data_IF_980502256434
#
_entry.id   IF_980502256434
#
_cell.length_a   1.000
_cell.length_b   1.000
_cell.length_c   1.000
_cell.angle_alpha   90.00
_cell.angle_beta   90.00
_cell.angle_gamma   90.00
#
_symmetry.space_group_name_H-M   'P 1'
#
loop_
_entity.id
_entity.type
_entity.pdbx_description
1 polymer ?
#
# COMPACT_ATOMS: atom_id res chain seq x y z
N UNK A 1 -2.16 26.18 -7.48
CA UNK A 1 -2.73 25.88 -6.11
C UNK A 1 -4.15 24.69 -7.19
N UNK A 2 -4.57 23.99 -6.87
CA UNK A 2 -6.01 23.74 -7.62
C UNK A 2 -7.32 24.25 -7.01
N UNK A 3 -7.73 24.58 -8.00
CA UNK A 3 -9.51 25.98 -7.76
C UNK A 3 -9.77 24.31 -6.56
N UNK A 4 -10.72 25.37 -5.42
CA UNK A 4 -12.00 24.46 -4.50
C UNK A 4 -12.59 23.66 -5.91
N UNK A 5 -13.19 22.57 -5.48
CA UNK A 5 -13.72 21.70 -6.24
C UNK A 5 -13.15 21.10 -7.26
N UNK A 6 -12.16 21.07 -8.06
CA UNK A 6 -11.55 20.84 -8.93
C UNK A 6 -10.67 19.53 -8.78
N UNK A 7 -11.09 18.05 -9.34
CA UNK A 7 -10.36 16.57 -9.28
C UNK A 7 -9.96 16.63 -10.69
N UNK A 8 -8.74 15.80 -10.53
CA UNK A 8 -7.76 15.03 -12.04
C UNK A 8 -7.40 13.69 -11.82
N UNK A 9 -7.72 13.16 -12.51
CA UNK A 9 -7.82 11.45 -12.77
C UNK A 9 -6.59 11.17 -13.14
N UNK A 10 -5.59 10.11 -12.74
CA UNK A 10 -4.48 9.80 -12.74
C UNK A 10 -4.57 8.11 -13.49
N UNK A 11 -4.46 7.77 -13.94
CA UNK A 11 -4.24 6.32 -14.51
C UNK A 11 -2.60 5.65 -13.93
N UNK A 12 -2.59 5.07 -12.99
CA UNK A 12 -1.50 4.08 -12.46
C UNK A 12 -0.77 3.22 -13.68
N UNK A 13 0.09 3.86 -14.03
CA UNK A 13 1.08 2.85 -15.53
C UNK A 13 1.82 1.96 -14.68
N UNK A 14 2.28 1.96 -13.68
CA UNK A 14 3.21 1.16 -13.28
C UNK A 14 2.63 0.04 -11.89
N UNK A 15 3.47 -0.70 -11.96
CA UNK A 15 3.20 -1.92 -10.75
C UNK A 15 4.23 -0.75 -9.13
N UNK A 16 3.43 -1.26 -8.13
CA UNK A 16 4.23 -0.97 -6.84
C UNK A 16 3.40 0.19 -6.37
N UNK A 17 4.30 0.68 -4.84
CA UNK A 17 3.91 1.90 -4.14
C UNK A 17 3.60 3.20 -5.19
N UNK A 18 2.25 4.17 -5.32
CA UNK A 18 2.30 5.27 -5.14
C UNK A 18 1.80 6.17 -4.37
N UNK A 19 2.89 6.85 -4.07
CA UNK A 19 2.70 8.02 -3.04
C UNK A 19 2.43 9.52 -3.65
N UNK A 20 1.16 10.13 -2.53
CA UNK A 20 0.42 10.93 -2.85
C UNK A 20 0.34 11.82 -2.00
N UNK A 21 0.79 12.87 -1.93
CA UNK A 21 0.89 13.77 -1.05
C UNK A 21 0.83 15.24 -1.25
N UNK A 22 0.32 16.37 -0.54
CA UNK A 22 0.26 17.53 -0.54
C UNK A 22 1.12 18.52 -1.11
N UNK A 23 1.35 19.34 -1.77
CA UNK A 23 2.57 20.47 -1.83
C UNK A 23 2.62 21.75 -0.60
N UNK A 24 1.26 21.95 0.04
CA UNK A 24 0.77 23.16 1.28
C UNK A 24 0.79 22.21 2.58
N UNK A 25 0.07 20.89 2.39
CA UNK A 25 -0.25 20.53 3.86
C UNK A 25 0.76 19.39 4.13
N UNK A 26 1.96 19.65 5.21
CA UNK A 26 2.67 18.02 5.49
C UNK A 26 1.99 17.20 5.97
N UNK A 27 1.04 17.07 6.70
CA UNK A 27 0.49 16.15 7.12
C UNK A 27 -0.93 15.57 6.39
N UNK A 28 -0.73 15.79 4.81
CA UNK A 28 -2.11 15.21 3.68
C UNK A 28 -0.73 14.34 2.84
N UNK A 29 -0.61 13.17 3.17
CA UNK A 29 0.15 12.20 2.67
C UNK A 29 -1.45 10.85 2.46
N UNK A 30 -1.13 9.91 1.45
CA UNK A 30 -1.51 8.77 1.29
C UNK A 30 -0.78 7.86 0.34
N UNK A 31 -0.98 6.56 0.47
CA UNK A 31 -0.35 5.24 -0.12
C UNK A 31 -1.38 4.57 -1.25
N UNK A 32 -0.75 4.18 -2.22
CA UNK A 32 -1.57 3.44 -2.96
C UNK A 32 -0.69 2.33 -3.55
N UNK A 33 -1.17 1.16 -3.62
CA UNK A 33 -0.22 0.01 -3.61
C UNK A 33 -1.09 -0.45 -5.07
N UNK A 34 -0.53 -0.75 -5.87
CA UNK A 34 -1.03 -0.77 -7.51
C UNK A 34 -0.16 -2.41 -8.02
N UNK A 35 -1.20 -3.03 -7.71
CA UNK A 35 -0.56 -4.77 -8.49
C UNK A 35 -1.10 -4.91 -9.79
N UNK A 36 -0.17 -5.88 -10.20
CA UNK A 36 -0.19 -6.26 -11.80
C UNK A 36 -0.58 -8.16 -11.70
N UNK A 37 -1.52 -8.28 -10.96
CA UNK A 37 -2.91 -9.46 -10.79
C UNK A 37 -4.20 -9.10 -9.76
N UNK A 38 -5.12 -9.76 -9.93
CA UNK A 38 -6.12 -9.96 -9.32
C UNK A 38 -6.20 -10.27 -8.36
N UNK A 39 -5.06 -11.02 -7.66
CA UNK A 39 -5.38 -11.43 -6.42
C UNK A 39 -5.24 -11.06 -5.01
N UNK A 40 -5.63 -9.92 -4.34
CA UNK A 40 -5.65 -9.44 -2.96
C UNK A 40 -6.88 -9.40 -2.38
N UNK A 41 -5.94 -9.27 -1.14
CA UNK A 41 -7.69 -8.98 -0.17
C UNK A 41 -6.95 -8.30 1.07
N UNK A 42 -7.97 -7.39 1.33
CA UNK A 42 -7.96 -6.45 2.48
C UNK A 42 -8.38 -6.93 3.86
N UNK A 43 -7.62 -7.21 5.22
CA UNK A 43 -7.26 -7.75 5.99
C UNK A 43 -8.46 -7.38 7.08
N UNK A 44 -9.73 -8.00 7.62
CA UNK A 44 -10.30 -7.68 8.70
C UNK A 44 -9.93 -6.95 9.79
N UNK A 45 -10.63 -6.39 10.45
CA UNK A 45 -10.49 -5.32 11.54
C UNK A 45 -9.61 -6.78 12.93
N UNK A 46 -9.94 -8.21 12.52
CA UNK A 46 -9.11 -8.70 13.66
C UNK A 46 -8.01 -9.74 12.84
N UNK A 47 -7.28 -8.91 11.47
CA UNK A 47 -6.21 -9.01 11.37
C UNK A 47 -6.48 -10.65 9.79
N UNK A 48 -7.86 -10.82 10.29
CA UNK A 48 -8.38 -12.00 9.28
C UNK A 48 -7.93 -11.75 7.08
N UNK A 49 -7.53 -12.72 6.60
CA UNK A 49 -7.62 -12.75 4.93
C UNK A 49 -8.19 -13.99 4.33
N UNK A 50 -8.46 -13.82 3.78
CA UNK A 50 -8.65 -14.89 1.98
C UNK A 50 -8.53 -14.75 0.91
N UNK A 51 -7.74 -15.62 0.92
CA UNK A 51 -7.83 -15.40 -1.09
C UNK A 51 -8.07 -16.55 -1.74
N UNK A 52 -9.43 -16.29 -2.53
CA UNK A 52 -10.14 -17.98 -3.34
C UNK A 52 -9.81 -17.96 -4.89
N UNK A 53 -9.29 -19.16 -5.05
CA UNK A 53 -9.29 -19.20 -7.17
C UNK A 53 -8.04 -18.52 -7.42
N UNK A 54 -6.76 -19.41 -6.55
CA UNK A 54 -5.74 -19.03 -6.87
C UNK A 54 -4.82 -20.45 -7.25
N UNK A 55 -4.45 -20.85 -8.61
CA UNK A 55 -4.05 -21.42 -9.65
C UNK A 55 -2.98 -22.12 -8.53
N UNK A 56 -2.51 -23.55 -8.94
CA UNK A 56 -1.97 -24.54 -8.28
C UNK A 56 -0.33 -23.66 -8.70
N UNK A 57 0.63 -23.24 -7.72
CA UNK A 57 1.96 -22.90 -8.08
C UNK A 57 2.93 -22.79 -6.37
N UNK A 58 3.77 -22.05 -7.04
CA UNK A 58 4.69 -21.49 -6.29
C UNK A 58 4.34 -19.70 -6.20
N UNK A 59 4.69 -18.99 -5.35
CA UNK A 59 4.50 -17.50 -5.07
C UNK A 59 4.90 -16.44 -4.24
N UNK A 60 4.99 -15.74 -4.58
CA UNK A 60 5.22 -14.66 -3.49
C UNK A 60 4.22 -13.94 -2.83
N UNK A 61 3.98 -13.93 -1.82
CA UNK A 61 2.90 -13.25 -0.77
C UNK A 61 3.45 -12.43 -0.49
N UNK A 62 3.00 -10.88 -0.96
CA UNK A 62 3.20 -9.78 0.07
C UNK A 62 2.13 -9.19 1.29
N UNK A 63 2.26 -9.25 2.03
CA UNK A 63 1.38 -8.45 3.51
C UNK A 63 1.79 -6.80 3.09
N UNK A 64 1.04 -5.92 3.05
CA UNK A 64 1.69 -4.47 2.71
C UNK A 64 0.77 -3.54 3.78
N UNK A 65 1.19 -2.70 4.18
CA UNK A 65 0.37 -1.47 4.99
C UNK A 65 1.20 -0.17 4.98
N UNK A 66 0.53 0.96 5.13
CA UNK A 66 0.68 2.44 4.94
C UNK A 66 2.12 2.79 5.55
N UNK A 67 2.07 2.08 7.23
CA UNK A 67 3.21 2.37 7.74
C UNK A 67 3.86 1.07 8.21
N UNK A 68 5.18 1.39 8.31
CA UNK A 68 6.09 -0.34 8.34
C UNK A 68 6.59 -0.67 7.23
N UNK A 69 7.50 -1.69 7.32
CA UNK A 69 7.78 -2.92 6.26
C UNK A 69 6.98 -3.49 6.15
N UNK A 70 7.08 -3.96 4.76
CA UNK A 70 6.27 -5.18 4.05
C UNK A 70 6.63 -6.28 4.47
N UNK A 71 5.97 -7.21 4.65
CA UNK A 71 6.28 -8.83 4.47
C UNK A 71 6.39 -9.33 3.20
N UNK A 72 7.33 -10.18 3.01
CA UNK A 72 7.55 -11.17 1.76
C UNK A 72 8.10 -12.61 2.10
N UNK A 73 7.16 -13.45 1.89
CA UNK A 73 7.39 -15.01 1.89
C UNK A 73 6.21 -15.38 0.52
N UNK A 74 7.34 -17.28 0.36
CA UNK A 74 7.39 -17.45 -0.40
C UNK A 74 6.04 -18.77 0.09
N UNK A 75 4.70 -18.92 -1.01
CA UNK A 75 4.18 -19.79 -0.28
C UNK A 75 3.78 -20.97 -1.33
N UNK A 76 3.85 -22.05 -1.55
CA UNK A 76 3.23 -23.38 -2.59
C UNK A 76 1.57 -23.55 -2.26
N UNK A 77 0.85 -23.19 -3.39
CA UNK A 77 -0.16 -23.82 -3.23
C UNK A 77 -0.48 -25.15 -3.95
N UNK A 78 -1.16 -26.14 -3.18
CA UNK A 78 -1.14 -27.73 -4.28
C UNK A 78 -2.56 -27.26 -4.56
N UNK A 79 -3.02 -28.53 -5.82
CA UNK A 79 -4.14 -28.10 -6.73
C UNK A 79 -5.43 -28.79 -5.61
N UNK A 80 -6.79 -27.58 -5.36
CA UNK A 80 -7.26 -27.85 -4.84
C UNK A 80 -7.57 -27.41 -3.43
N UNK A 81 -5.88 -27.56 -2.85
CA UNK A 81 -5.72 -27.34 -1.62
C UNK A 81 -5.69 -25.65 -0.85
N UNK A 82 -5.96 -25.82 0.72
CA UNK A 82 -5.69 -24.55 1.21
C UNK A 82 -4.29 -24.02 2.13
N UNK A 83 -3.55 -22.99 1.65
CA UNK A 83 -2.48 -23.28 2.50
C UNK A 83 -2.97 -21.86 3.37
N UNK A 84 -2.68 -22.14 5.19
CA UNK A 84 -2.55 -21.72 5.78
C UNK A 84 -1.31 -20.44 5.75
N UNK A 85 -1.26 -19.12 6.59
CA UNK A 85 0.32 -18.20 6.32
C UNK A 85 -0.74 -17.71 7.85
N UNK A 86 0.53 -17.55 8.73
CA UNK A 86 0.39 -16.66 9.48
C UNK A 86 1.67 -15.16 9.19
N UNK A 87 1.23 -13.48 9.30
CA UNK A 87 1.79 -13.12 8.96
C UNK A 87 2.26 -11.76 10.19
N UNK A 88 3.30 -11.77 10.53
CA UNK A 88 3.48 -10.63 11.09
C UNK A 88 3.37 -9.13 10.65
N UNK A 89 3.16 -8.17 10.57
CA UNK A 89 3.59 -6.89 10.30
C UNK A 89 3.08 -6.03 11.41
N UNK A 90 4.57 -5.22 11.79
CA UNK A 90 4.66 -4.16 12.65
C UNK A 90 4.56 -2.69 11.91
N UNK A 91 3.80 -2.06 12.69
CA UNK A 91 3.17 -1.03 12.30
C UNK A 91 4.28 0.33 13.21
N UNK A 92 4.58 1.08 12.16
CA UNK A 92 5.52 1.82 12.54
C UNK A 92 4.43 3.12 13.49
N UNK A 93 4.80 3.77 14.32
CA UNK A 93 4.35 4.93 15.04
C UNK A 93 4.72 6.10 14.67
N UNK A 94 3.99 7.32 14.49
CA UNK A 94 4.40 8.61 13.90
C UNK A 94 3.64 9.01 12.59
N UNK A 95 4.11 10.15 11.62
CA UNK A 95 3.71 10.66 11.05
C UNK A 95 4.73 10.76 9.84
N UNK A 96 4.35 10.24 8.52
CA UNK A 96 4.36 10.06 7.29
C UNK A 96 5.20 11.54 7.38
N UNK A 97 6.65 11.68 7.19
CA UNK A 97 7.35 12.64 7.00
C UNK A 97 7.37 13.00 5.01
N UNK A 98 6.71 14.03 4.94
CA UNK A 98 7.33 14.21 3.12
C UNK A 98 8.06 15.51 3.11
N UNK A 99 8.24 15.96 1.95
CA UNK A 99 8.72 17.19 1.36
C UNK A 99 7.83 17.60 0.43
N UNK A 100 8.01 19.09 0.01
CA UNK A 100 7.37 19.68 -1.00
C UNK A 100 7.67 19.02 -2.49
N UNK A 101 6.81 18.89 -3.21
CA UNK A 101 6.63 18.18 -4.75
C UNK A 101 8.27 18.84 -5.70
N UNK A 102 8.70 20.08 -4.95
CA UNK A 102 9.69 20.40 -4.89
C UNK A 102 11.26 20.64 -4.62
N UNK A 103 10.51 19.39 -3.29
CA UNK A 103 12.27 18.37 -2.84
C UNK A 103 12.11 19.61 -1.39
N UNK A 104 11.76 20.93 -1.44
CA UNK A 104 11.99 21.72 -0.30
C UNK A 104 11.14 21.51 0.74
N UNK A 105 11.82 21.57 2.39
CA UNK A 105 11.01 21.01 3.37
C UNK A 105 9.71 22.02 3.17
N UNK A 106 8.86 21.74 4.32
CA UNK A 106 7.85 22.84 4.82
C UNK A 106 8.57 23.78 4.98
N UNK A 107 8.82 25.17 5.07
CA UNK A 107 8.86 26.24 6.23
C UNK A 107 7.82 26.38 7.39
N UNK A 108 8.72 26.57 8.23
CA UNK A 108 8.00 27.57 9.17
C UNK A 108 7.11 28.50 8.95
N UNK A 109 5.66 28.35 8.67
CA UNK A 109 4.99 29.92 8.69
C UNK A 109 5.15 30.98 9.79
N UNK A 110 5.20 31.97 8.74
CA UNK A 110 5.49 32.83 9.67
C UNK A 110 4.26 33.69 10.05
#
# INVERSE_FOLDING_TARGET
>A
LYKSGSSKSVVAKRKGIVDIYCNIHPEMAAKVLVLDNPHFAVTGEDGSFSLKGIPAGTYTVVAWQAKGESFRGEVTIAAGATQRLEIDLVEETGQVEHLRKDGTPYGRYK
#
